data_IF_778959090044
#
_entry.id   IF_778959090044
#
_cell.length_a   1.000
_cell.length_b   1.000
_cell.length_c   1.000
_cell.angle_alpha   90.00
_cell.angle_beta   90.00
_cell.angle_gamma   90.00
#
_symmetry.space_group_name_H-M   'P 1'
#
loop_
_entity.id
_entity.type
_entity.pdbx_description
1 polymer ?
#
# COMPACT_ATOMS: atom_id res chain seq x y z
N UNK A 1 5.29 -39.18 -0.94
CA UNK A 1 5.03 -38.42 0.14
C UNK A 1 6.07 -36.69 -0.23
N UNK A 2 5.21 -35.83 -0.04
CA UNK A 2 4.76 -35.60 1.42
C UNK A 2 3.65 -34.47 1.28
N UNK A 3 2.14 -34.87 2.14
CA UNK A 3 1.12 -33.93 1.98
C UNK A 3 1.49 -32.49 3.16
N UNK A 4 1.65 -31.47 2.26
CA UNK A 4 1.39 -30.13 2.76
C UNK A 4 0.75 -29.31 2.01
N UNK A 5 -0.62 -30.03 1.70
CA UNK A 5 -1.01 -29.56 0.74
C UNK A 5 -1.69 -27.97 1.24
N UNK A 6 -1.08 -26.94 0.68
CA UNK A 6 -1.33 -25.66 1.20
C UNK A 6 -3.04 -25.24 0.04
N UNK A 7 -3.95 -24.97 0.22
CA UNK A 7 -5.09 -24.63 -0.85
C UNK A 7 -5.38 -22.80 -0.67
N UNK A 8 -6.03 -22.83 -2.11
CA UNK A 8 -6.54 -21.24 -1.91
C UNK A 8 -7.68 -21.30 -0.94
N UNK A 9 -7.31 -20.10 -0.35
CA UNK A 9 -8.34 -19.60 1.08
C UNK A 9 -7.93 -20.22 2.56
N UNK A 10 -6.98 -20.32 2.21
CA UNK A 10 -6.26 -20.72 3.67
C UNK A 10 -5.29 -19.84 4.34
N UNK A 11 -5.41 -19.98 5.61
CA UNK A 11 -4.85 -19.05 6.16
C UNK A 11 -3.66 -19.22 6.96
N UNK A 12 -2.12 -18.62 5.87
CA UNK A 12 -1.01 -19.45 6.39
C UNK A 12 -0.06 -17.72 6.94
N UNK A 13 0.57 -17.93 7.75
CA UNK A 13 2.00 -17.11 8.28
C UNK A 13 3.35 -17.26 7.39
N UNK A 14 3.83 -15.74 7.07
CA UNK A 14 5.29 -15.83 6.68
C UNK A 14 6.29 -16.26 7.73
N UNK A 15 6.86 -17.46 7.63
CA UNK A 15 8.06 -17.49 8.18
C UNK A 15 9.55 -17.06 8.07
N UNK A 16 9.47 -16.66 6.86
CA UNK A 16 10.78 -15.97 6.83
C UNK A 16 10.72 -14.59 5.48
N UNK A 17 11.70 -14.02 5.78
CA UNK A 17 11.76 -12.56 4.41
C UNK A 17 11.37 -11.64 5.37
N UNK A 18 10.76 -10.63 4.03
CA UNK A 18 10.88 -9.06 4.74
C UNK A 18 9.23 -8.95 5.47
N UNK A 19 8.36 -9.84 5.12
CA UNK A 19 6.96 -9.83 5.60
C UNK A 19 7.10 -11.40 7.16
N UNK A 20 8.02 -11.32 7.99
CA UNK A 20 7.73 -13.07 8.72
C UNK A 20 7.08 -12.27 9.59
N UNK A 21 6.39 -13.19 9.94
CA UNK A 21 5.55 -13.11 11.18
C UNK A 21 3.89 -12.80 10.96
N UNK A 22 4.03 -12.07 9.84
CA UNK A 22 2.47 -11.83 9.13
C UNK A 22 1.43 -13.17 8.79
N UNK A 23 -0.15 -12.75 9.09
CA UNK A 23 -0.52 -13.65 8.89
C UNK A 23 -1.18 -12.88 7.25
N UNK A 24 -2.23 -14.02 6.47
CA UNK A 24 -2.95 -14.17 5.51
C UNK A 24 -3.30 -14.74 4.42
N UNK A 25 -4.37 -14.19 3.85
CA UNK A 25 -5.21 -15.06 2.95
C UNK A 25 -4.53 -15.46 1.94
N UNK A 26 -4.55 -16.91 1.40
CA UNK A 26 -3.92 -17.59 -0.02
C UNK A 26 -5.35 -16.85 -0.90
N UNK A 27 -4.90 -16.19 -1.54
CA UNK A 27 -5.55 -15.88 -3.39
C UNK A 27 -5.47 -16.83 -4.18
N UNK A 28 -4.32 -16.94 -4.80
CA UNK A 28 -4.36 -17.79 -5.43
C UNK A 28 -2.85 -18.72 -5.35
N UNK A 29 -3.15 -20.39 -5.64
CA UNK A 29 -1.77 -21.06 -5.73
C UNK A 29 -1.72 -21.73 -6.92
N UNK A 30 -0.22 -21.42 -7.03
CA UNK A 30 0.20 -21.55 -8.44
C UNK A 30 0.87 -23.22 -7.83
N UNK A 31 0.51 -24.04 -8.17
CA UNK A 31 1.15 -25.77 -8.00
C UNK A 31 3.02 -26.09 -8.35
N UNK A 32 2.58 -25.22 -9.83
CA UNK A 32 3.34 -25.43 -10.74
C UNK A 32 4.75 -24.95 -10.55
N UNK A 33 5.11 -23.72 -10.10
CA UNK A 33 6.18 -22.73 -9.55
C UNK A 33 6.15 -22.93 -8.13
N UNK A 34 5.26 -23.32 -7.73
CA UNK A 34 5.55 -23.43 -5.61
C UNK A 34 5.48 -22.43 -5.20
N UNK A 35 4.73 -21.44 -6.19
CA UNK A 35 3.94 -19.54 -5.63
C UNK A 35 2.56 -19.65 -4.92
N UNK A 36 3.08 -18.86 -4.34
CA UNK A 36 1.61 -18.58 -3.31
C UNK A 36 1.31 -17.09 -3.14
N UNK A 37 0.22 -16.48 -3.80
CA UNK A 37 -0.10 -15.16 -3.62
C UNK A 37 -0.95 -14.92 -2.09
N UNK A 38 -0.94 -14.22 -1.52
CA UNK A 38 -0.96 -13.71 -0.24
C UNK A 38 -1.60 -12.45 -0.33
N UNK A 39 -2.70 -12.62 0.46
CA UNK A 39 -3.67 -11.02 0.59
C UNK A 39 -2.83 -10.24 1.25
N UNK A 40 -2.35 -9.05 0.83
CA UNK A 40 -1.80 -7.70 1.42
C UNK A 40 -0.37 -8.07 1.64
N UNK A 41 0.14 -8.78 1.30
CA UNK A 41 1.51 -9.33 2.06
C UNK A 41 2.53 -9.28 0.36
N UNK A 42 3.42 -8.70 0.58
CA UNK A 42 4.73 -8.78 -0.21
C UNK A 42 4.14 -7.75 -1.06
N UNK A 43 3.55 -6.36 -1.14
CA UNK A 43 3.00 -5.49 -1.70
C UNK A 43 4.41 -4.83 -2.18
N UNK A 44 4.29 -4.69 -4.09
CA UNK A 44 5.59 -4.17 -4.74
C UNK A 44 4.87 -3.10 -5.36
N UNK A 45 5.34 -1.86 -5.41
CA UNK A 45 4.80 -0.70 -6.27
C UNK A 45 5.77 -0.85 -7.96
N UNK A 46 4.55 -0.97 -8.72
CA UNK A 46 5.14 -1.11 -9.93
C UNK A 46 4.44 0.71 -10.54
N UNK A 47 6.06 0.64 -11.35
CA UNK A 47 5.65 2.58 -11.53
C UNK A 47 5.33 1.66 -13.40
N UNK A 48 3.86 2.05 -13.69
CA UNK A 48 3.54 1.78 -14.58
C UNK A 48 3.59 3.14 -15.83
N UNK A 49 3.95 2.80 -16.91
CA UNK A 49 4.63 4.01 -17.89
C UNK A 49 2.86 4.23 -18.41
N UNK A 50 2.82 5.68 -18.70
CA UNK A 50 1.39 6.10 -19.27
C UNK A 50 1.56 5.21 -20.63
N UNK A 51 0.93 4.69 -20.59
CA UNK A 51 -0.29 4.49 -22.01
C UNK A 51 -0.74 5.16 -22.56
N UNK A 52 -1.44 4.94 -24.28
CA UNK A 52 -2.07 5.66 -25.18
C UNK A 52 -3.40 5.92 -24.29
N UNK A 53 -4.01 4.86 -23.16
CA UNK A 53 -5.28 4.56 -23.27
C UNK A 53 -5.26 4.76 -21.24
N UNK A 54 -4.45 4.92 -20.94
CA UNK A 54 -4.42 4.56 -19.51
C UNK A 54 -3.65 5.67 -18.70
N UNK A 55 -4.33 6.31 -17.88
CA UNK A 55 -3.66 7.58 -16.47
C UNK A 55 -2.69 5.79 -16.17
N UNK A 56 -0.97 6.52 -16.59
CA UNK A 56 -0.27 5.85 -15.68
C UNK A 56 -0.20 6.52 -14.25
N UNK A 57 0.57 5.62 -13.90
CA UNK A 57 0.46 5.49 -11.97
C UNK A 57 1.27 5.11 -11.52
N UNK A 58 1.30 4.77 -10.17
CA UNK A 58 2.32 3.93 -8.66
C UNK A 58 1.07 2.94 -8.64
N UNK A 59 1.04 1.47 -9.34
CA UNK A 59 0.10 0.41 -8.70
C UNK A 59 0.96 -0.38 -7.96
N UNK A 60 0.18 -0.31 -6.38
CA UNK A 60 0.46 -1.82 -5.57
C UNK A 60 -0.04 -2.92 -6.07
N UNK A 61 0.96 -4.07 -6.50
CA UNK A 61 0.84 -5.34 -6.65
C UNK A 61 0.99 -6.47 -5.87
N UNK A 62 0.43 -7.14 -5.34
CA UNK A 62 0.39 -8.28 -4.09
C UNK A 62 1.36 -9.17 -5.07
N UNK A 63 3.02 -9.32 -4.57
CA UNK A 63 3.80 -10.43 -5.39
C UNK A 63 4.25 -11.89 -4.44
N UNK A 64 3.81 -12.82 -5.70
CA UNK A 64 3.70 -13.87 -5.19
C UNK A 64 5.04 -14.59 -4.39
N UNK A 65 4.51 -15.56 -3.21
CA UNK A 65 5.83 -15.67 -2.33
C UNK A 65 6.03 -17.21 -2.27
N UNK A 66 7.12 -17.78 -2.25
CA UNK A 66 7.61 -18.68 -2.64
C UNK A 66 6.85 -20.18 -1.27
N UNK A 67 6.47 -21.21 -1.76
CA UNK A 67 5.58 -22.35 -0.46
C UNK A 67 6.29 -22.53 0.60
N UNK A 68 7.53 -22.95 0.14
CA UNK A 68 8.80 -22.70 1.57
C UNK A 68 8.86 -21.93 2.76
N UNK A 69 8.64 -20.52 2.71
CA UNK A 69 8.22 -19.48 3.11
C UNK A 69 7.23 -19.26 3.90
N UNK A 70 6.29 -20.13 3.67
CA UNK A 70 5.26 -19.91 4.26
C UNK A 70 4.47 -20.99 5.17
N UNK A 71 3.44 -21.16 6.07
CA UNK A 71 3.16 -22.03 6.87
C UNK A 71 1.96 -21.99 7.75
N UNK A 72 1.04 -23.01 7.58
CA UNK A 72 -0.38 -23.07 8.31
C UNK A 72 -0.58 -22.25 9.04
N UNK A 73 -0.90 -21.20 9.45
CA UNK A 73 -1.46 -20.14 10.86
C UNK A 73 -1.87 -21.03 12.16
N UNK A 74 -2.71 -22.48 11.82
CA UNK A 74 -2.75 -23.64 12.82
C UNK A 74 -1.66 -24.23 13.37
N UNK A 75 -0.69 -24.96 12.07
CA UNK A 75 0.59 -25.31 12.75
C UNK A 75 1.49 -24.62 13.45
N UNK A 76 1.56 -22.60 12.94
CA UNK A 76 2.46 -21.90 13.61
C UNK A 76 2.23 -21.94 15.17
N UNK A 77 1.11 -21.92 15.57
CA UNK A 77 0.26 -21.45 16.93
C UNK A 77 0.85 -22.76 17.82
N UNK A 78 0.25 -23.95 17.21
CA UNK A 78 0.70 -25.07 17.58
C UNK A 78 2.22 -25.21 17.99
N UNK A 79 3.58 -25.05 17.13
CA UNK A 79 4.48 -24.71 17.59
C UNK A 79 4.55 -23.94 18.27
N UNK A 80 4.23 -22.67 18.74
CA UNK A 80 4.28 -21.81 19.68
C UNK A 80 4.48 -22.02 21.09
N UNK A 81 2.81 -22.55 20.83
CA UNK A 81 2.50 -23.28 22.37
C UNK A 81 3.05 -24.15 22.86
N UNK A 82 3.87 -25.08 22.11
CA UNK A 82 4.94 -26.29 22.69
C UNK A 82 6.31 -25.37 23.12
N UNK A 83 6.54 -24.52 22.87
CA UNK A 83 8.07 -23.85 23.50
C UNK A 83 7.95 -23.00 24.60
N UNK A 84 7.85 -23.89 26.01
CA UNK A 84 7.81 -22.56 27.27
C UNK A 84 8.10 -21.56 27.00
N UNK A 85 7.77 -20.42 26.74
CA UNK A 85 7.79 -18.54 26.94
C UNK A 85 9.28 -18.31 27.15
N UNK A 86 9.85 -17.90 26.19
CA UNK A 86 11.17 -17.27 25.51
C UNK A 86 11.03 -16.37 24.74
N UNK A 87 9.95 -16.02 24.15
CA UNK A 87 9.65 -15.18 22.94
C UNK A 87 8.46 -13.91 23.08
N UNK A 88 8.14 -13.64 24.08
CA UNK A 88 7.31 -12.82 24.42
C UNK A 88 8.16 -11.19 24.36
N UNK A 89 8.26 -10.81 23.02
CA UNK A 89 8.01 -9.79 22.46
C UNK A 89 8.20 -9.81 21.41
N UNK A 90 6.74 -8.33 20.63
CA UNK A 90 7.09 -7.36 19.92
C UNK A 90 5.95 -8.15 18.73
N UNK A 91 5.05 -7.86 18.59
CA UNK A 91 4.37 -7.52 17.11
C UNK A 91 2.83 -7.12 17.63
N UNK A 92 2.59 -6.28 18.70
CA UNK A 92 1.22 -5.34 18.79
C UNK A 92 1.59 -4.27 18.22
N UNK A 93 0.32 -4.29 17.08
CA UNK A 93 -0.49 -3.06 17.20
C UNK A 93 0.93 -2.41 15.96
N UNK A 94 0.68 -2.06 14.91
CA UNK A 94 0.99 -0.72 13.78
C UNK A 94 -0.33 -0.47 13.11
N UNK A 95 -1.18 0.47 14.21
CA UNK A 95 -2.37 1.04 13.55
C UNK A 95 -1.25 2.30 13.44
N UNK A 96 -1.75 2.69 11.89
CA UNK A 96 -0.90 3.58 11.22
C UNK A 96 -0.97 4.70 12.45
N UNK A 97 0.10 5.29 12.66
CA UNK A 97 0.51 6.72 13.30
C UNK A 97 -0.03 7.56 12.31
N UNK A 98 -1.19 8.05 12.34
CA UNK A 98 -1.89 9.10 11.79
C UNK A 98 -0.46 10.22 12.34
N UNK A 99 0.08 10.13 10.89
CA UNK A 99 1.23 11.62 10.95
C UNK A 99 0.88 11.94 11.18
N UNK A 100 0.91 13.27 12.71
CA UNK A 100 0.52 14.57 12.84
C UNK A 100 0.63 15.28 11.25
N UNK A 101 -0.78 16.00 10.93
CA UNK A 101 -0.61 16.46 9.61
C UNK A 101 0.84 17.47 9.26
N UNK A 102 1.47 16.74 8.47
CA UNK A 102 2.70 17.61 7.80
C UNK A 102 2.04 18.79 7.31
N UNK A 103 2.06 20.55 8.03
CA UNK A 103 1.60 21.58 7.71
C UNK A 103 2.63 21.44 6.53
N UNK A 104 2.04 20.98 5.39
CA UNK A 104 2.47 21.92 4.00
C UNK A 104 2.03 23.36 4.99
N UNK A 105 3.44 24.02 4.82
CA UNK A 105 3.37 25.33 4.56
C UNK A 105 2.69 25.29 3.17
N UNK A 106 1.72 25.54 3.26
CA UNK A 106 1.17 26.31 2.26
C UNK A 106 2.25 27.21 1.64
N UNK A 107 2.51 26.92 0.37
CA UNK A 107 2.93 27.78 -0.72
C UNK A 107 2.43 29.54 -0.19
N UNK A 108 2.84 30.01 0.00
CA UNK A 108 1.96 31.43 0.18
C UNK A 108 2.02 31.48 -1.27
N UNK A 109 1.12 31.32 -1.41
CA UNK A 109 0.37 32.22 -2.72
C UNK A 109 0.91 33.51 -2.62
N UNK A 110 2.04 33.70 -3.09
CA UNK A 110 2.11 35.44 -3.16
C UNK A 110 1.07 35.77 -3.74
N UNK A 111 -0.40 36.21 -3.40
CA UNK A 111 -0.96 37.18 -3.87
C UNK A 111 -0.48 38.45 -4.67
N UNK A 112 -0.14 38.32 -6.21
CA UNK A 112 0.03 39.41 -6.43
C UNK A 112 -1.40 40.40 -6.27
N UNK A 113 -0.93 41.54 -5.21
CA UNK A 113 -2.39 42.45 -5.68
C UNK A 113 -2.65 42.46 -7.53
N UNK A 114 -4.02 42.60 -7.42
CA UNK A 114 -4.73 42.76 -8.89
C UNK A 114 -4.02 44.31 -8.94
N UNK A 115 -3.13 44.12 -10.45
CA UNK A 115 -2.73 45.34 -10.74
C UNK A 115 -3.96 46.13 -10.78
N UNK A 116 -3.69 47.74 -10.76
CA UNK A 116 -5.10 48.07 -10.73
C UNK A 116 -5.97 47.64 -12.60
N UNK A 117 -7.17 47.91 -12.58
CA UNK A 117 -7.96 47.13 -13.76
C UNK A 117 -7.57 48.63 -15.25
N UNK A 118 -7.55 48.56 -16.16
CA UNK A 118 -7.03 49.01 -17.06
C UNK A 118 -8.39 49.75 -17.22
N UNK A 119 -8.49 51.32 -16.75
CA UNK A 119 -9.90 52.06 -17.16
C UNK A 119 -10.40 52.01 -18.51
N UNK A 120 -11.63 51.75 -18.71
CA UNK A 120 -11.99 51.29 -19.76
C UNK A 120 -12.58 52.76 -20.50
N UNK A 121 -11.89 52.98 -21.46
CA UNK A 121 -12.25 54.54 -21.99
C UNK A 121 -13.60 54.78 -22.18
N UNK A 122 -14.45 55.38 -21.11
CA UNK A 122 -15.97 55.78 -21.30
C UNK A 122 -15.61 56.65 -22.87
N UNK A 123 -16.18 56.25 -23.57
CA UNK A 123 -16.64 57.67 -24.82
C UNK A 123 -17.61 58.53 -24.28
N UNK A 124 -16.90 59.44 -23.63
CA UNK A 124 -18.17 60.89 -23.50
C UNK A 124 -18.36 61.66 -24.38
N UNK A 125 -20.34 61.31 -24.80
CA UNK A 125 -21.05 61.56 -25.11
C UNK A 125 -20.86 62.75 -24.88
N UNK A 126 -20.55 63.93 -25.46
CA UNK A 126 -21.63 64.97 -26.02
C UNK A 126 -22.30 65.78 -24.79
N UNK A 127 -21.77 67.32 -25.23
CA UNK A 127 -23.12 68.41 -25.05
C UNK A 127 -22.37 69.79 -24.57
N UNK A 128 -22.38 70.22 -25.62
CA UNK A 128 -23.03 71.57 -25.72
C UNK A 128 -22.78 72.82 -24.45
N UNK A 129 -22.35 74.20 -24.89
CA UNK A 129 -22.21 75.21 -23.82
C UNK A 129 -21.03 76.33 -24.48
#
# INVERSE_FOLDING_TARGET
MSKTDIKKGDEVVVISGAEKGKRGKIVSYNRADERVTIEGLNLVKRHLKRTQDGQGGITEREAPIHRSNVMLGSLWDARRAKKPAKAAKKSEEVLPREGRPRAHQEPRLQEHPPGPEPEEDRPQFRLQG
#
